data_IF_632127450127
#
_entry.id   IF_632127450127
#
_cell.length_a   1.000
_cell.length_b   1.000
_cell.length_c   1.000
_cell.angle_alpha   90.00
_cell.angle_beta   90.00
_cell.angle_gamma   90.00
#
_symmetry.space_group_name_H-M   'P 1'
#
loop_
_entity.id
_entity.type
_entity.pdbx_description
1 polymer ?
#
# COMPACT_ATOMS: atom_id res chain seq x y z
N UNK A 1 -18.70 -7.97 7.84
CA UNK A 1 -17.61 -6.23 8.24
C UNK A 1 -16.33 -6.96 7.84
N UNK A 2 -15.49 -6.25 6.80
CA UNK A 2 -14.33 -6.14 6.68
C UNK A 2 -13.14 -6.23 7.73
N UNK A 3 -12.32 -6.84 7.46
CA UNK A 3 -11.40 -6.65 8.87
C UNK A 3 -10.13 -6.71 7.92
N UNK A 4 -9.36 -5.46 8.24
CA UNK A 4 -8.29 -5.28 7.95
C UNK A 4 -6.86 -5.27 9.20
N UNK A 5 -5.82 -6.37 8.51
CA UNK A 5 -4.86 -6.32 9.74
C UNK A 5 -3.30 -6.06 9.94
N UNK A 6 -2.64 -4.67 10.01
CA UNK A 6 -1.67 -3.91 9.78
C UNK A 6 -0.37 -4.66 10.10
N UNK A 7 0.59 -4.37 9.67
CA UNK A 7 1.87 -4.90 10.44
C UNK A 7 2.88 -5.88 9.53
N UNK A 8 3.84 -5.72 9.95
CA UNK A 8 5.16 -6.79 9.29
C UNK A 8 5.59 -7.91 9.87
N UNK A 9 4.94 -8.51 10.82
CA UNK A 9 5.18 -9.72 11.20
C UNK A 9 5.40 -10.92 10.63
N UNK A 10 6.04 -11.75 10.46
CA UNK A 10 6.30 -12.85 9.61
C UNK A 10 5.42 -14.08 10.15
N UNK A 11 5.97 -14.08 11.31
CA UNK A 11 5.68 -15.54 11.87
C UNK A 11 3.90 -15.00 12.32
N UNK A 12 3.50 -14.22 12.76
CA UNK A 12 2.42 -14.12 13.64
C UNK A 12 1.33 -13.30 12.41
N UNK A 13 2.21 -11.79 12.78
CA UNK A 13 1.20 -10.85 12.24
C UNK A 13 0.41 -11.47 10.38
N UNK A 14 1.53 -11.82 9.45
CA UNK A 14 0.89 -12.02 8.35
C UNK A 14 0.49 -13.67 8.39
N UNK A 15 0.79 -14.12 9.47
CA UNK A 15 0.08 -15.59 9.60
C UNK A 15 -1.45 -15.09 9.73
N UNK A 16 -1.69 -14.89 10.93
CA UNK A 16 -3.28 -13.89 11.32
C UNK A 16 -4.26 -13.06 9.86
N UNK A 17 -3.11 -12.72 8.78
CA UNK A 17 -3.59 -12.03 7.85
C UNK A 17 -4.40 -13.38 7.09
N UNK A 18 -3.31 -14.02 6.88
CA UNK A 18 -4.39 -15.17 5.73
C UNK A 18 -4.84 -16.23 6.60
N UNK A 19 -5.24 -15.97 7.65
CA UNK A 19 -6.48 -16.98 8.77
C UNK A 19 -7.46 -16.24 8.76
N UNK A 20 -7.82 -14.89 8.42
CA UNK A 20 -8.57 -14.18 9.37
C UNK A 20 -9.31 -12.72 8.38
N UNK A 21 -8.26 -12.00 7.60
CA UNK A 21 -8.19 -10.98 7.44
C UNK A 21 -8.96 -10.93 6.01
N UNK A 22 -9.66 -10.09 5.85
CA UNK A 22 -9.76 -9.55 4.10
C UNK A 22 -9.08 -8.25 3.26
N UNK A 23 -8.11 -8.24 4.33
CA UNK A 23 -6.95 -6.98 3.88
C UNK A 23 -5.92 -7.30 4.55
N UNK A 24 -4.93 -6.46 4.34
CA UNK A 24 -3.92 -6.16 4.97
C UNK A 24 -3.05 -5.14 4.63
N UNK A 25 -2.25 -4.37 5.54
CA UNK A 25 -1.63 -2.72 5.56
C UNK A 25 -0.57 -3.16 5.70
N UNK A 26 0.88 -3.10 4.94
CA UNK A 26 2.29 -3.24 4.95
C UNK A 26 2.97 -1.94 4.94
N UNK A 27 4.00 -1.55 5.33
CA UNK A 27 4.92 -0.59 4.38
C UNK A 27 5.56 -0.43 3.28
N UNK A 28 5.68 0.12 2.95
CA UNK A 28 6.43 0.05 1.19
C UNK A 28 7.84 -0.15 1.74
N UNK A 29 8.55 -0.90 2.46
CA UNK A 29 9.79 -0.85 2.49
C UNK A 29 10.48 -1.68 1.47
N UNK A 30 12.06 -1.73 1.23
CA UNK A 30 12.54 -2.80 0.55
C UNK A 30 12.26 -4.18 0.24
N UNK A 31 11.65 -4.55 1.83
CA UNK A 31 11.58 -5.88 2.16
C UNK A 31 9.78 -6.49 1.91
N UNK A 32 9.17 -5.17 1.05
CA UNK A 32 7.93 -6.04 1.19
C UNK A 32 7.47 -6.50 0.18
N UNK A 33 8.16 -6.95 -0.81
CA UNK A 33 7.82 -8.46 -1.54
C UNK A 33 8.39 -9.45 -1.17
N UNK A 34 9.15 -9.46 -0.32
CA UNK A 34 9.61 -10.66 0.47
C UNK A 34 8.61 -10.86 1.60
N UNK A 35 7.39 -10.21 1.70
CA UNK A 35 6.57 -9.96 3.13
C UNK A 35 5.24 -10.84 2.19
N UNK A 36 5.00 -10.12 1.00
CA UNK A 36 4.19 -10.79 0.14
C UNK A 36 4.26 -12.05 0.17
N UNK A 37 5.81 -12.79 -0.54
CA UNK A 37 5.73 -13.92 -0.14
C UNK A 37 5.46 -14.58 0.98
N UNK A 38 6.03 -14.00 1.76
CA UNK A 38 5.89 -14.59 3.39
C UNK A 38 4.33 -15.35 3.60
N UNK A 39 3.33 -14.00 3.21
CA UNK A 39 1.70 -13.66 3.14
C UNK A 39 1.58 -15.20 2.80
N UNK A 40 1.42 -15.18 1.19
CA UNK A 40 1.27 -16.60 0.09
C UNK A 40 1.72 -17.50 0.58
N UNK A 41 3.00 -18.08 1.25
CA UNK A 41 2.99 -19.03 1.68
C UNK A 41 2.00 -19.55 3.20
N UNK A 42 1.65 -18.57 4.01
CA UNK A 42 0.97 -18.74 4.62
C UNK A 42 -0.51 -19.03 4.42
N UNK A 43 -1.00 -18.08 3.46
CA UNK A 43 -2.44 -18.84 2.67
C UNK A 43 -2.17 -20.36 2.28
N UNK A 44 -0.99 -20.61 1.19
CA UNK A 44 -1.10 -22.05 0.81
C UNK A 44 -0.93 -22.73 2.21
N UNK A 45 -0.53 -22.74 3.41
CA UNK A 45 -0.37 -23.93 4.60
C UNK A 45 -1.87 -23.72 4.69
N UNK A 46 -2.40 -22.37 4.63
CA UNK A 46 -4.01 -22.54 5.65
C UNK A 46 -5.14 -23.12 4.33
N UNK A 47 -4.95 -23.39 2.88
CA UNK A 47 -5.68 -22.99 1.84
C UNK A 47 -6.76 -21.79 1.71
N UNK A 48 -6.05 -20.60 2.06
CA UNK A 48 -6.65 -19.38 1.47
C UNK A 48 -6.24 -18.92 -0.21
N UNK A 49 -7.20 -18.66 -0.12
CA UNK A 49 -6.81 -17.77 -1.78
C UNK A 49 -6.39 -16.65 -1.67
N UNK A 50 -4.60 -16.31 -1.62
CA UNK A 50 -4.25 -15.09 -1.57
C UNK A 50 -4.68 -14.03 -2.16
N UNK A 51 -5.09 -14.38 -3.68
CA UNK A 51 -5.97 -13.03 -4.26
C UNK A 51 -7.09 -12.46 -3.69
N UNK A 52 -7.86 -13.03 -2.59
CA UNK A 52 -9.38 -12.70 -1.92
C UNK A 52 -8.54 -11.48 -0.90
N UNK A 53 -7.12 -11.36 -0.61
CA UNK A 53 -6.67 -10.48 0.56
C UNK A 53 -6.78 -9.03 -0.33
N UNK A 54 -7.30 -8.13 0.07
CA UNK A 54 -6.57 -7.27 -0.45
C UNK A 54 -5.24 -6.35 0.10
N UNK A 55 -5.01 -6.04 -0.43
CA UNK A 55 -3.56 -5.42 -0.48
C UNK A 55 -2.87 -3.98 -0.17
N UNK A 56 -3.12 -3.46 0.88
CA UNK A 56 -2.76 -1.74 0.98
C UNK A 56 -1.60 -1.73 1.49
N UNK A 57 -1.10 -0.89 1.04
CA UNK A 57 -0.18 0.26 1.88
C UNK A 57 -0.07 1.54 2.41
N UNK A 58 0.55 1.84 3.55
CA UNK A 58 0.66 3.16 4.25
C UNK A 58 1.90 3.75 3.50
N UNK A 59 1.65 4.82 3.20
CA UNK A 59 2.61 5.66 2.13
C UNK A 59 2.61 7.20 2.33
N UNK A 60 3.44 8.07 2.37
CA UNK A 60 3.94 9.49 3.08
C UNK A 60 4.21 10.31 1.96
N UNK A 61 2.93 11.14 1.57
CA UNK A 61 3.05 11.93 0.18
C UNK A 61 3.58 13.19 0.10
N UNK A 62 4.21 13.30 0.12
CA UNK A 62 5.81 14.34 0.20
C UNK A 62 5.82 14.45 -1.39
N UNK A 63 4.90 15.31 -2.04
CA UNK A 63 4.76 16.39 -3.27
C UNK A 63 6.08 17.40 -3.73
N UNK A 64 6.49 17.95 -2.83
CA UNK A 64 7.62 18.77 -2.76
C UNK A 64 6.77 20.07 -2.76
N UNK A 65 7.20 21.52 -2.58
CA UNK A 65 6.60 22.82 -2.52
C UNK A 65 5.74 23.13 -3.78
N UNK A 66 6.57 22.84 -4.61
CA UNK A 66 5.62 22.97 -6.38
C UNK A 66 5.53 21.84 -7.25
N UNK A 67 5.66 20.18 -6.26
CA UNK A 67 5.15 19.25 -7.04
C UNK A 67 6.39 18.64 -7.56
N UNK A 68 7.83 18.82 -7.31
CA UNK A 68 8.78 18.40 -7.92
C UNK A 68 9.19 16.63 -7.89
N UNK A 69 8.46 15.99 -6.33
CA UNK A 69 8.48 14.82 -6.17
C UNK A 69 7.45 14.17 -6.87
N UNK A 70 6.36 14.63 -7.64
CA UNK A 70 5.22 14.09 -8.45
C UNK A 70 5.32 12.64 -9.04
N UNK A 71 6.72 12.82 -10.36
CA UNK A 71 7.19 11.71 -10.71
C UNK A 71 7.48 10.72 -10.11
N UNK A 72 8.36 11.05 -8.73
CA UNK A 72 8.65 9.58 -7.72
C UNK A 72 7.33 9.16 -7.65
N UNK A 73 6.56 9.48 -6.56
CA UNK A 73 5.44 8.86 -5.69
C UNK A 73 4.94 8.35 -7.23
N UNK A 74 4.64 8.69 -8.22
CA UNK A 74 3.85 7.98 -9.33
C UNK A 74 4.36 7.03 -9.75
N UNK A 75 5.84 6.77 -9.37
CA UNK A 75 6.77 5.63 -9.70
C UNK A 75 6.89 4.58 -8.97
N UNK A 76 6.43 5.16 -7.83
CA UNK A 76 6.80 4.16 -6.61
C UNK A 76 5.63 3.26 -6.51
N UNK A 77 4.24 4.06 -6.29
CA UNK A 77 2.86 3.18 -6.70
C UNK A 77 2.83 2.62 -7.88
N UNK A 78 3.01 2.45 -8.82
CA UNK A 78 3.10 2.17 -9.80
C UNK A 78 4.33 1.03 -9.85
N UNK A 79 4.71 1.17 -9.11
CA UNK A 79 5.84 -0.21 -8.62
C UNK A 79 5.04 -1.41 -7.69
N UNK A 80 4.28 -0.33 -6.77
CA UNK A 80 3.68 -0.83 -5.77
C UNK A 80 2.21 -1.80 -6.31
N UNK A 81 1.90 -1.02 -7.43
CA UNK A 81 0.66 -1.61 -7.78
C UNK A 81 0.54 -3.23 -9.31
N UNK A 82 2.22 -3.10 -9.41
CA UNK A 82 2.50 -4.52 -10.40
C UNK A 82 2.58 -5.31 -9.10
N UNK A 83 3.24 -4.98 -7.64
CA UNK A 83 2.66 -6.05 -6.87
C UNK A 83 1.60 -6.76 -5.89
N UNK A 84 0.91 -6.02 -6.39
CA UNK A 84 -0.50 -6.62 -6.02
C UNK A 84 -0.98 -5.34 -5.10
N UNK A 85 -0.58 -4.61 -5.11
CA UNK A 85 -1.24 -3.49 -4.18
C UNK A 85 -2.62 -2.91 -4.60
N UNK A 86 -3.47 -2.91 -4.15
CA UNK A 86 -4.73 -2.20 -4.73
C UNK A 86 -4.89 -0.49 -3.90
N UNK A 87 -4.72 -0.12 -2.97
CA UNK A 87 -4.70 1.16 -1.92
C UNK A 87 -3.22 1.22 -1.25
N UNK A 88 -3.14 2.57 -1.32
CA UNK A 88 -1.86 3.35 -0.83
C UNK A 88 -3.08 4.60 0.15
N UNK A 89 -2.64 4.40 1.49
CA UNK A 89 -3.39 5.37 2.13
C UNK A 89 -2.06 5.90 2.97
N UNK A 90 -2.48 7.29 3.43
CA UNK A 90 -1.42 8.09 4.51
C UNK A 90 -1.76 9.59 4.35
N UNK A 91 -0.45 10.43 5.30
CA UNK A 91 -0.43 11.89 5.37
C UNK A 91 0.28 12.43 4.13
N UNK A 92 -0.07 13.37 3.58
CA UNK A 92 0.22 14.81 2.85
C UNK A 92 0.97 15.43 3.70
N UNK A 93 2.05 15.74 3.22
CA UNK A 93 3.09 16.82 4.23
C UNK A 93 2.66 18.00 3.55
N UNK A 94 2.58 18.80 4.50
CA UNK A 94 2.17 19.81 5.11
C UNK A 94 0.74 20.15 4.24
N UNK A 95 -0.09 19.25 4.78
CA UNK A 95 -1.63 19.53 4.29
C UNK A 95 -2.15 21.03 4.58
N UNK A 96 -1.92 21.67 5.90
CA UNK A 96 -2.23 22.34 6.07
C UNK A 96 -2.36 23.79 4.88
N UNK A 97 -1.16 23.88 4.25
CA UNK A 97 -0.68 24.45 3.13
C UNK A 97 -2.13 24.47 2.22
N UNK A 98 -2.73 23.89 1.92
CA UNK A 98 -4.11 23.02 0.73
C UNK A 98 -2.74 22.90 -0.75
N UNK A 99 -1.72 23.55 -0.98
CA UNK A 99 -1.09 23.17 -2.22
C UNK A 99 -0.61 22.18 -2.49
N UNK A 100 -0.47 21.07 -1.31
CA UNK A 100 0.10 20.03 -1.66
C UNK A 100 -1.09 18.79 -1.95
N UNK A 101 -2.25 18.94 -1.35
CA UNK A 101 -3.76 18.80 -1.99
C UNK A 101 -3.89 18.74 -3.26
N UNK A 102 -4.01 19.60 -3.88
CA UNK A 102 -4.37 20.30 -5.08
C UNK A 102 -3.27 19.49 -5.82
N UNK A 103 -2.25 19.49 -5.44
CA UNK A 103 -1.21 18.68 -6.70
C UNK A 103 -1.59 16.85 -6.20
N UNK A 104 -1.87 16.72 -4.87
CA UNK A 104 -2.63 15.26 -5.49
C UNK A 104 -3.68 15.03 -5.78
N UNK A 105 -4.45 16.08 -5.79
CA UNK A 105 -5.55 15.82 -7.15
C UNK A 105 -5.92 15.80 -8.46
N UNK A 106 -4.69 17.14 -8.68
CA UNK A 106 -4.74 17.06 -10.19
C UNK A 106 -3.59 16.08 -10.74
N UNK A 107 -2.59 15.83 -9.97
CA UNK A 107 -1.39 14.70 -10.38
C UNK A 107 -1.19 13.40 -10.33
N UNK A 108 -1.42 13.28 -8.94
CA UNK A 108 -0.93 12.11 -8.12
C UNK A 108 -2.32 11.11 -8.46
N UNK A 109 -3.59 11.32 -7.76
CA UNK A 109 -4.62 10.70 -7.77
C UNK A 109 -5.13 10.26 -8.98
N UNK A 110 -5.21 10.96 -10.31
CA UNK A 110 -5.45 10.52 -11.67
C UNK A 110 -4.36 9.56 -12.16
N UNK A 111 -3.05 9.55 -12.19
CA UNK A 111 -2.08 8.87 -12.15
C UNK A 111 -2.40 7.64 -11.75
N UNK A 112 -2.67 7.53 -10.41
CA UNK A 112 -2.76 6.79 -9.38
C UNK A 112 -3.77 5.33 -9.86
N UNK A 113 -4.78 5.96 -10.16
CA UNK A 113 -6.20 5.79 -10.69
C UNK A 113 -6.41 4.90 -12.02
N UNK A 114 -5.20 5.20 -12.91
CA UNK A 114 -4.88 4.46 -14.22
C UNK A 114 -3.70 3.05 -14.10
N UNK A 115 -3.69 2.88 -12.80
CA UNK A 115 -2.71 1.46 -12.69
C UNK A 115 -3.69 0.38 -12.49
#
# INVERSE_FOLDING_TARGET
MPIMIGGMGEQKTLRLVAKYADACNLFPTPQVAHKLDVLKRHCERYKRNYDEIEKTTMFGFDVGDRGENVGQIVERLRGLSRMGFSSAMGGVKDVWKITPLEIMAREVIPAAAAF
#
